data_IF_437607255270
#
_entry.id   IF_437607255270
#
_cell.length_a   1.000
_cell.length_b   1.000
_cell.length_c   1.000
_cell.angle_alpha   90.00
_cell.angle_beta   90.00
_cell.angle_gamma   90.00
#
_symmetry.space_group_name_H-M   'P 1'
#
loop_
_entity.id
_entity.type
_entity.pdbx_description
1 polymer ?
#
# COMPACT_ATOMS: atom_id res chain seq x y z
N UNK A 1 -16.23 50.58 -57.44
CA UNK A 1 -16.68 49.19 -58.86
C UNK A 1 -14.86 48.78 -58.75
N UNK A 2 -14.95 47.59 -58.87
CA UNK A 2 -14.87 46.51 -58.06
C UNK A 2 -13.91 45.81 -57.12
N UNK A 3 -14.76 45.37 -56.30
CA UNK A 3 -14.01 44.50 -54.99
C UNK A 3 -13.46 43.21 -55.73
N UNK A 4 -12.03 42.56 -55.93
CA UNK A 4 -12.00 41.28 -55.59
C UNK A 4 -11.49 40.77 -54.09
N UNK A 5 -12.79 40.23 -54.03
CA UNK A 5 -12.81 39.11 -52.93
C UNK A 5 -11.63 37.82 -52.91
N UNK A 6 -10.54 37.11 -52.38
CA UNK A 6 -10.04 35.87 -53.03
C UNK A 6 -9.60 35.49 -52.15
N UNK A 7 -10.42 34.72 -51.11
CA UNK A 7 -10.29 33.24 -51.02
C UNK A 7 -9.17 33.00 -50.20
N UNK A 8 -9.04 32.99 -48.93
CA UNK A 8 -7.76 32.37 -48.82
C UNK A 8 -7.51 30.42 -49.11
N UNK A 9 -6.51 30.02 -49.74
CA UNK A 9 -6.52 28.76 -49.24
C UNK A 9 -5.43 28.95 -48.02
N UNK A 10 -5.98 28.34 -47.05
CA UNK A 10 -5.30 27.50 -45.89
C UNK A 10 -4.62 26.37 -46.29
N UNK A 11 -3.74 25.49 -45.74
CA UNK A 11 -3.00 24.71 -46.40
C UNK A 11 -3.84 23.55 -45.33
N UNK A 12 -3.83 22.01 -46.02
CA UNK A 12 -4.10 21.16 -45.23
C UNK A 12 -3.61 21.03 -44.06
N UNK A 13 -4.40 20.64 -42.55
CA UNK A 13 -3.97 20.71 -41.45
C UNK A 13 -3.27 19.11 -41.64
N UNK A 14 -2.02 19.20 -41.42
CA UNK A 14 -1.31 17.59 -41.13
C UNK A 14 -2.22 16.86 -40.00
N UNK A 15 -2.82 15.63 -39.92
CA UNK A 15 -3.33 15.42 -39.07
C UNK A 15 -2.05 14.61 -37.77
N UNK A 16 -2.08 15.99 -37.12
CA UNK A 16 -1.15 15.37 -35.44
C UNK A 16 -0.68 13.76 -35.45
N UNK A 17 0.53 13.60 -35.56
CA UNK A 17 0.44 11.84 -34.97
C UNK A 17 0.09 11.90 -33.87
N UNK A 18 -0.60 10.47 -33.61
CA UNK A 18 -1.24 10.00 -32.65
C UNK A 18 0.40 9.42 -32.15
N UNK A 19 1.50 9.81 -31.25
CA UNK A 19 1.96 9.55 -30.28
C UNK A 19 1.40 8.26 -29.63
N UNK A 20 1.60 7.15 -30.14
CA UNK A 20 0.92 6.23 -28.88
C UNK A 20 2.15 6.12 -27.87
N UNK A 21 1.30 7.10 -27.08
CA UNK A 21 1.69 7.68 -25.08
C UNK A 21 1.16 6.44 -24.68
N UNK A 22 2.47 5.69 -23.96
CA UNK A 22 2.42 4.71 -23.74
C UNK A 22 1.37 4.88 -22.87
N UNK A 23 0.21 3.77 -22.48
CA UNK A 23 -0.74 4.15 -22.01
C UNK A 23 -0.34 4.33 -20.38
N UNK A 24 -0.63 5.63 -19.68
CA UNK A 24 -1.03 5.74 -18.25
C UNK A 24 -0.83 4.34 -17.72
N UNK A 25 -1.82 3.33 -17.91
CA UNK A 25 -1.84 2.22 -17.07
C UNK A 25 -0.39 0.89 -17.92
N UNK A 26 -0.27 1.21 -18.61
CA UNK A 26 1.15 0.02 -18.96
C UNK A 26 2.05 0.87 -18.26
N UNK A 27 2.31 1.90 -18.15
CA UNK A 27 3.39 2.96 -17.13
C UNK A 27 3.23 2.62 -15.57
N UNK A 28 1.92 2.45 -15.21
CA UNK A 28 1.63 2.38 -13.31
C UNK A 28 1.67 0.61 -13.55
N UNK A 29 1.48 -0.21 -14.42
CA UNK A 29 1.30 -1.62 -14.30
C UNK A 29 3.32 -1.93 -14.30
N UNK A 30 3.84 -1.06 -15.50
CA UNK A 30 5.25 -1.44 -14.80
C UNK A 30 5.94 -0.95 -13.89
N UNK A 31 5.51 0.41 -13.18
CA UNK A 31 6.06 1.20 -11.86
C UNK A 31 5.72 -0.13 -10.60
N UNK A 32 4.50 -0.88 -10.84
CA UNK A 32 4.59 -1.79 -9.81
C UNK A 32 4.82 -3.17 -9.97
N UNK A 33 5.55 -3.73 -11.11
CA UNK A 33 6.34 -4.95 -11.08
C UNK A 33 7.88 -4.72 -10.85
N UNK A 34 8.19 -3.14 -11.18
CA UNK A 34 9.35 -2.77 -10.55
C UNK A 34 9.51 -2.66 -9.36
N UNK A 35 8.70 -2.01 -8.24
CA UNK A 35 8.32 -1.74 -6.91
C UNK A 35 8.18 -3.35 -6.09
N UNK A 36 7.69 -3.90 -6.86
CA UNK A 36 7.48 -5.58 -6.22
C UNK A 36 8.74 -6.14 -6.37
N UNK A 37 9.63 -6.21 -7.69
CA UNK A 37 11.00 -6.90 -7.55
C UNK A 37 12.21 -6.23 -6.38
N UNK A 38 11.64 -4.69 -6.54
CA UNK A 38 12.51 -4.41 -4.97
C UNK A 38 12.25 -4.99 -3.60
N UNK A 39 11.00 -5.30 -3.45
CA UNK A 39 10.24 -5.30 -2.34
C UNK A 39 11.14 -6.95 -2.13
N UNK A 40 10.90 -7.80 -2.97
CA UNK A 40 11.97 -8.93 -3.21
C UNK A 40 12.97 -8.97 -3.68
N UNK A 41 13.61 -8.28 -3.29
CA UNK A 41 15.46 -8.64 -3.50
C UNK A 41 15.59 -7.78 -1.86
N UNK A 42 15.11 -6.90 -1.45
CA UNK A 42 15.44 -6.11 -0.39
C UNK A 42 14.45 -7.30 0.95
N UNK A 43 13.21 -8.12 0.47
CA UNK A 43 13.03 -9.28 1.33
C UNK A 43 14.21 -10.58 1.66
N UNK A 44 14.82 -9.92 0.51
CA UNK A 44 16.12 -11.72 0.05
C UNK A 44 17.44 -11.38 1.11
N UNK A 45 17.35 -9.95 1.00
CA UNK A 45 18.38 -9.47 1.36
C UNK A 45 18.45 -9.66 3.12
N UNK A 46 17.78 -9.21 3.69
CA UNK A 46 16.57 -9.15 4.89
C UNK A 46 16.98 -10.93 5.67
N UNK A 47 16.39 -11.36 4.59
CA UNK A 47 16.65 -12.88 4.99
C UNK A 47 18.04 -13.65 5.45
N UNK A 48 18.98 -13.05 4.52
CA UNK A 48 20.13 -13.46 4.47
C UNK A 48 21.09 -12.70 5.36
N UNK A 49 20.36 -12.14 6.33
CA UNK A 49 21.05 -11.74 7.57
C UNK A 49 21.18 -12.38 8.89
N UNK A 50 22.06 -12.65 9.72
CA UNK A 50 22.03 -13.86 10.46
C UNK A 50 21.06 -13.62 11.66
N UNK A 51 20.23 -14.18 12.19
CA UNK A 51 19.39 -14.25 13.47
C UNK A 51 19.88 -12.94 13.95
N UNK A 52 18.78 -12.27 14.27
CA UNK A 52 18.94 -11.14 15.83
C UNK A 52 19.63 -9.83 15.19
N UNK A 53 20.11 -10.09 14.13
CA UNK A 53 20.65 -8.66 13.25
C UNK A 53 19.55 -7.65 12.86
N UNK A 54 19.63 -6.42 13.48
CA UNK A 54 18.62 -5.75 12.95
C UNK A 54 19.31 -5.16 11.56
N UNK A 55 18.14 -4.70 10.78
CA UNK A 55 18.36 -4.34 8.83
C UNK A 55 18.56 -3.07 9.20
N UNK A 56 19.92 -3.06 8.37
CA UNK A 56 20.63 -1.80 8.22
C UNK A 56 19.69 -0.49 8.31
N UNK A 57 20.03 0.51 8.74
CA UNK A 57 19.33 2.10 8.70
C UNK A 57 18.79 2.52 7.22
N UNK A 58 20.06 1.94 6.50
CA UNK A 58 20.18 2.68 4.59
C UNK A 58 18.43 1.47 4.44
N UNK A 59 18.46 0.31 4.58
CA UNK A 59 17.46 -0.67 4.20
C UNK A 59 15.92 0.09 4.61
N UNK A 60 16.03 -0.31 5.68
CA UNK A 60 14.68 0.59 6.62
C UNK A 60 14.37 2.10 5.85
N UNK A 61 15.36 3.23 5.14
CA UNK A 61 14.69 4.22 4.46
C UNK A 61 14.46 3.67 3.28
N UNK A 62 15.02 2.42 2.72
CA UNK A 62 14.54 2.50 1.31
C UNK A 62 13.24 1.55 1.35
N UNK A 63 12.95 0.74 2.27
CA UNK A 63 11.66 0.52 2.20
C UNK A 63 10.40 1.22 2.96
N UNK A 64 10.92 2.67 3.44
CA UNK A 64 9.94 3.28 3.84
C UNK A 64 9.88 4.17 2.37
N UNK A 65 10.98 4.68 1.57
CA UNK A 65 10.32 5.05 0.48
C UNK A 65 9.75 4.11 -1.10
N UNK A 66 10.07 3.04 -0.89
CA UNK A 66 8.92 2.13 -1.36
C UNK A 66 7.54 1.60 -1.10
N UNK A 67 7.49 1.82 0.19
CA UNK A 67 5.96 1.25 0.92
C UNK A 67 5.41 3.14 0.30
N UNK A 68 6.06 3.88 0.70
CA UNK A 68 5.96 5.50 0.07
C UNK A 68 5.10 5.64 -1.40
N UNK A 69 5.92 4.79 -2.53
CA UNK A 69 5.85 4.62 -3.78
C UNK A 69 4.68 4.02 -3.92
N UNK A 70 4.42 2.89 -3.31
CA UNK A 70 3.12 1.75 -3.29
C UNK A 70 2.23 2.91 -2.81
N UNK A 71 2.13 3.43 -2.06
CA UNK A 71 0.74 4.26 -1.58
C UNK A 71 0.78 5.28 -2.73
N UNK A 72 1.32 5.58 -3.60
CA UNK A 72 1.22 6.70 -4.11
C UNK A 72 0.74 6.14 -5.79
N UNK A 73 1.33 4.69 -6.38
CA UNK A 73 1.13 3.83 -7.06
C UNK A 73 -0.57 3.69 -6.69
N UNK A 74 -1.06 3.11 -5.53
CA UNK A 74 -2.35 2.91 -5.90
C UNK A 74 -3.50 3.93 -5.59
N UNK A 75 -2.61 5.14 -5.05
CA UNK A 75 -3.90 6.51 -5.54
C UNK A 75 -4.16 7.18 -6.83
N UNK A 76 -2.46 6.26 -7.55
CA UNK A 76 -2.80 7.25 -8.90
C UNK A 76 -3.92 6.32 -9.51
N UNK A 77 -3.88 4.60 -9.31
CA UNK A 77 -5.38 3.48 -9.40
C UNK A 77 -6.80 4.05 -9.01
N UNK A 78 -6.16 4.67 -8.15
CA UNK A 78 -7.82 5.07 -7.40
C UNK A 78 -8.47 5.71 -8.24
N UNK A 79 -10.12 5.52 -9.03
CA UNK A 79 -10.66 6.67 -9.89
C UNK A 79 -11.11 8.02 -8.91
N UNK A 80 -10.39 8.83 -9.53
CA UNK A 80 -10.64 10.17 -9.64
C UNK A 80 -12.21 10.65 -8.33
N UNK A 81 -13.08 10.14 -9.02
CA UNK A 81 -14.37 10.04 -8.44
C UNK A 81 -14.56 9.65 -7.24
N UNK A 82 -13.67 8.77 -6.45
CA UNK A 82 -13.72 8.55 -5.02
C UNK A 82 -12.89 9.17 -4.05
N UNK A 83 -12.17 10.32 -4.81
CA UNK A 83 -11.55 11.13 -3.60
C UNK A 83 -12.47 11.92 -3.66
N UNK A 84 -13.40 12.76 -4.62
CA UNK A 84 -14.49 14.14 -4.37
C UNK A 84 -15.68 13.25 -3.19
N UNK A 85 -15.93 11.94 -3.28
CA UNK A 85 -16.84 11.77 -2.21
C UNK A 85 -16.07 11.72 -0.82
N UNK A 86 -15.22 10.86 -0.87
CA UNK A 86 -13.99 11.36 0.63
C UNK A 86 -14.02 12.31 1.65
N UNK A 87 -14.83 13.22 0.97
CA UNK A 87 -14.45 14.91 1.49
C UNK A 87 -16.30 15.18 2.05
N UNK A 88 -16.80 14.69 1.73
CA UNK A 88 -18.12 15.06 2.31
C UNK A 88 -18.55 13.92 3.35
N UNK A 89 -17.50 13.00 3.79
CA UNK A 89 -18.01 11.76 4.98
C UNK A 89 -16.79 11.63 5.51
N UNK A 90 -16.60 13.28 6.58
CA UNK A 90 -15.44 12.82 7.16
C UNK A 90 -16.29 12.17 8.94
N UNK A 91 -15.69 11.00 8.78
CA UNK A 91 -16.02 9.71 9.96
C UNK A 91 -15.98 11.41 11.23
N UNK A 92 -16.91 11.64 12.06
CA UNK A 92 -17.21 12.65 13.04
C UNK A 92 -15.72 11.52 14.43
N UNK A 93 -15.46 12.84 14.40
CA UNK A 93 -14.05 12.41 15.49
C UNK A 93 -14.85 11.50 17.06
N UNK A 94 -16.03 11.25 16.84
CA UNK A 94 -17.07 10.35 18.08
C UNK A 94 -16.86 9.19 17.19
N UNK A 95 -16.67 9.07 15.98
CA UNK A 95 -16.93 7.76 14.95
C UNK A 95 -15.75 7.04 15.37
N UNK A 96 -14.37 7.58 15.53
CA UNK A 96 -12.93 7.18 15.23
C UNK A 96 -12.95 6.90 16.81
N UNK A 97 -13.30 7.29 17.95
CA UNK A 97 -13.69 7.17 19.41
C UNK A 97 -14.42 6.03 19.33
N UNK A 98 -14.74 5.73 19.07
CA UNK A 98 -15.83 4.59 19.15
C UNK A 98 -15.06 2.97 18.02
N UNK A 99 -14.16 3.53 17.09
CA UNK A 99 -13.74 2.62 16.71
C UNK A 99 -12.28 1.87 17.08
N UNK A 100 -11.65 3.16 18.01
CA UNK A 100 -10.71 2.70 18.98
C UNK A 100 -10.93 2.03 19.78
N UNK A 101 -12.46 2.37 20.87
CA UNK A 101 -12.06 1.79 21.96
C UNK A 101 -12.68 0.30 21.79
N UNK A 102 -13.33 0.09 20.09
CA UNK A 102 -13.73 -1.81 20.20
C UNK A 102 -12.56 -2.04 19.28
N UNK A 103 -11.77 -1.70 19.00
CA UNK A 103 -10.36 -2.34 18.24
C UNK A 103 -9.51 -2.71 19.90
N UNK A 104 -9.50 -1.97 20.90
CA UNK A 104 -8.75 -1.80 22.49
C UNK A 104 -9.83 -3.40 23.04
N UNK A 105 -10.62 -3.76 22.46
CA UNK A 105 -12.03 -4.49 23.50
C UNK A 105 -11.23 -5.82 22.83
N UNK A 106 -11.54 -5.74 21.63
CA UNK A 106 -10.95 -7.53 20.69
C UNK A 106 -9.27 -7.50 21.16
N UNK A 107 -8.43 -6.41 20.91
CA UNK A 107 -7.12 -6.43 21.04
C UNK A 107 -7.08 -7.78 23.16
N UNK A 108 -7.81 -6.83 23.96
CA UNK A 108 -7.82 -7.54 24.97
C UNK A 108 -8.38 -8.30 25.24
N UNK A 109 -9.60 -9.07 24.51
CA UNK A 109 -10.11 -10.31 24.46
C UNK A 109 -9.10 -11.18 23.96
N UNK A 110 -8.33 -11.04 22.94
CA UNK A 110 -6.91 -11.89 22.13
C UNK A 110 -6.20 -11.69 22.86
N UNK A 111 -5.47 -11.22 23.88
CA UNK A 111 -4.33 -11.57 24.89
C UNK A 111 -4.86 -12.33 26.00
N UNK A 112 -6.13 -12.13 26.65
CA UNK A 112 -6.68 -13.22 27.27
C UNK A 112 -6.79 -14.03 26.88
N UNK A 113 -7.11 -14.50 25.86
CA UNK A 113 -7.18 -16.18 24.96
C UNK A 113 -5.63 -16.40 24.70
N UNK A 114 -5.17 -15.83 24.62
CA UNK A 114 -3.57 -15.98 24.58
C UNK A 114 -3.28 -16.51 26.43
N UNK A 115 -3.31 -15.95 27.01
CA UNK A 115 -2.77 -15.87 28.04
C UNK A 115 -3.86 -17.22 28.93
N UNK A 116 -4.91 -17.52 28.81
CA UNK A 116 -5.43 -18.73 29.06
C UNK A 116 -4.82 -20.13 28.20
N UNK A 117 -4.47 -20.01 27.16
CA UNK A 117 -3.92 -21.30 26.28
C UNK A 117 -2.42 -21.28 26.82
N UNK A 118 -1.64 -20.25 27.23
CA UNK A 118 0.06 -20.63 27.85
C UNK A 118 -0.56 -20.71 29.29
N UNK A 119 -1.35 -21.16 29.77
CA UNK A 119 -1.55 -21.33 31.46
C UNK A 119 -1.75 -22.40 31.29
N UNK A 120 -2.84 -23.39 30.23
CA UNK A 120 -3.25 -24.16 30.14
C UNK A 120 -2.49 -25.33 29.82
N UNK A 121 -1.59 -24.55 28.56
CA UNK A 121 -0.06 -25.84 28.04
C UNK A 121 0.97 -25.88 29.36
N UNK A 122 1.21 -24.92 30.47
CA UNK A 122 2.31 -24.54 31.56
C UNK A 122 1.53 -25.26 32.42
N UNK A 123 -0.04 -26.03 32.47
CA UNK A 123 -0.83 -26.73 33.74
C UNK A 123 0.09 -28.03 33.27
N UNK A 124 -0.49 -28.78 31.91
CA UNK A 124 -0.16 -29.56 30.97
C UNK A 124 1.40 -30.45 31.52
N UNK A 125 2.21 -29.57 31.38
CA UNK A 125 3.87 -29.78 31.48
C UNK A 125 3.87 -30.02 32.62
N UNK A 126 3.16 -29.61 33.77
CA UNK A 126 3.22 -29.82 35.14
C UNK A 126 3.28 -30.72 35.75
N UNK A 127 1.66 -31.53 35.00
CA UNK A 127 1.40 -32.49 35.36
C UNK A 127 1.87 -34.14 34.91
N UNK A 128 2.98 -33.62 33.76
CA UNK A 128 3.36 -34.66 32.88
C UNK A 128 5.31 -35.08 33.39
N UNK A 129 5.65 -33.92 34.68
CA UNK A 129 6.68 -34.11 35.09
C UNK A 129 6.40 -34.77 36.63
N UNK A 130 5.54 -34.83 37.62
CA UNK A 130 5.13 -35.35 38.64
C UNK A 130 4.60 -37.01 38.68
N UNK A 131 5.26 -37.61 37.04
CA UNK A 131 4.71 -39.46 37.36
C UNK A 131 5.99 -40.25 37.75
N UNK A 132 7.00 -39.40 38.14
CA UNK A 132 8.52 -40.00 38.66
C UNK A 132 8.93 -40.05 39.68
N UNK A 133 8.12 -40.62 40.32
CA UNK A 133 8.60 -41.27 41.68
C UNK A 133 7.92 -42.37 42.49
#
# INVERSE_FOLDING_TARGET
MAEQDSATPQPPSEPKPKRTAVSRKAVVGQLWRAAKRQIDTHEEHLADLPKGTTASEADAKALAVLARTVRELVAIEEPLAARKDKHTDEPSAADDLRHVAQLRQDLARRLEALAAQDASENSQEADADGDAG
#
